data_IF_596980316404
#
_entry.id   IF_596980316404
#
_cell.length_a   1.000
_cell.length_b   1.000
_cell.length_c   1.000
_cell.angle_alpha   90.00
_cell.angle_beta   90.00
_cell.angle_gamma   90.00
#
_symmetry.space_group_name_H-M   'P 1'
#
loop_
_entity.id
_entity.type
_entity.pdbx_description
1 polymer ?
#
# COMPACT_ATOMS: atom_id res chain seq x y z
N UNK A 1 -2.71 13.54 3.71
CA UNK A 1 -4.46 12.76 3.34
C UNK A 1 -4.33 11.12 3.95
N UNK A 2 -5.22 10.90 4.36
CA UNK A 2 -5.14 8.90 4.44
C UNK A 2 -6.19 8.13 3.51
N UNK A 3 -5.95 7.04 3.02
CA UNK A 3 -6.44 6.35 2.17
C UNK A 3 -7.49 5.42 2.88
N UNK A 4 -8.74 5.55 2.48
CA UNK A 4 -9.85 4.97 3.02
C UNK A 4 -9.97 3.91 2.05
N UNK A 5 -10.32 2.57 2.59
CA UNK A 5 -10.61 1.08 1.92
C UNK A 5 -12.43 0.95 2.38
N UNK A 6 -13.09 1.25 1.40
CA UNK A 6 -15.02 0.61 1.91
C UNK A 6 -14.87 -0.55 1.18
N UNK A 7 -15.64 -1.54 1.96
CA UNK A 7 -16.46 -2.24 0.85
C UNK A 7 -18.00 -2.61 0.66
N UNK A 8 -18.89 -3.07 0.18
CA UNK A 8 -20.01 -3.44 -0.68
C UNK A 8 -20.67 -3.35 0.92
N UNK A 9 -19.98 -4.25 2.32
CA UNK A 9 -21.38 -4.89 3.61
C UNK A 9 -20.51 -2.98 4.45
N UNK A 10 -20.71 -2.04 4.09
CA UNK A 10 -20.03 -0.98 4.77
C UNK A 10 -18.95 -0.36 5.81
N UNK A 11 -18.37 -1.79 6.01
CA UNK A 11 -17.17 -1.66 6.72
C UNK A 11 -15.88 -0.61 5.66
N UNK A 12 -15.30 0.19 6.42
CA UNK A 12 -14.62 0.96 6.12
C UNK A 12 -13.05 0.77 7.32
N UNK A 13 -11.99 0.64 6.42
CA UNK A 13 -10.91 0.50 6.48
C UNK A 13 -9.94 1.84 6.19
N UNK A 14 -9.29 2.02 7.35
CA UNK A 14 -8.30 3.56 7.41
C UNK A 14 -6.50 2.76 6.83
N UNK A 15 -5.87 3.28 5.66
CA UNK A 15 -4.82 2.62 5.37
C UNK A 15 -3.88 3.62 6.77
N UNK A 16 -2.85 3.18 7.34
CA UNK A 16 -2.17 3.77 8.03
C UNK A 16 -0.72 4.83 7.26
N UNK A 17 -0.97 4.29 5.83
CA UNK A 17 0.91 3.91 5.14
C UNK A 17 0.46 4.79 4.38
N UNK A 18 2.08 5.53 3.64
CA UNK A 18 1.95 6.81 2.66
C UNK A 18 2.22 8.11 3.10
N UNK A 19 2.68 9.11 2.67
CA UNK A 19 3.31 10.54 2.69
C UNK A 19 3.22 11.29 1.16
N UNK A 20 3.07 12.50 2.00
CA UNK A 20 3.10 13.85 0.93
C UNK A 20 3.54 13.44 -0.23
N UNK A 21 4.88 12.77 -0.61
CA UNK A 21 5.59 12.79 -1.80
C UNK A 21 5.00 11.78 -2.77
N UNK A 22 3.80 10.96 -2.31
CA UNK A 22 3.18 9.60 -3.42
C UNK A 22 2.24 10.95 -4.47
N UNK A 23 2.12 11.86 -4.08
CA UNK A 23 1.08 13.09 -4.80
C UNK A 23 1.70 12.86 -6.47
N UNK A 24 2.51 12.66 -7.04
CA UNK A 24 2.61 12.38 -8.36
C UNK A 24 2.15 11.46 -9.51
N UNK A 25 2.31 11.92 -10.30
CA UNK A 25 1.48 11.10 -11.67
C UNK A 25 1.74 10.10 -11.52
N UNK A 26 0.73 9.21 -11.73
CA UNK A 26 1.40 7.17 -11.88
C UNK A 26 1.56 6.73 -10.81
N UNK A 27 1.43 7.19 -9.49
CA UNK A 27 1.22 6.25 -8.18
C UNK A 27 0.06 5.48 -8.15
N UNK A 28 -1.47 5.69 -8.57
CA UNK A 28 -2.53 5.68 -8.83
C UNK A 28 -2.43 4.46 -9.85
N UNK A 29 -1.52 4.21 -11.29
CA UNK A 29 -1.65 3.07 -11.95
C UNK A 29 -1.23 1.91 -11.43
N UNK A 30 -0.08 2.76 -10.34
CA UNK A 30 0.51 1.56 -9.43
C UNK A 30 -0.23 0.47 -8.66
N UNK A 31 -1.00 1.47 -7.87
CA UNK A 31 -1.77 0.83 -6.73
C UNK A 31 -3.38 -0.02 -7.61
N UNK A 32 -3.84 0.74 -8.56
CA UNK A 32 -4.54 -0.03 -9.69
C UNK A 32 -3.69 -1.32 -9.96
N UNK A 33 -2.98 -1.54 -10.53
CA UNK A 33 -2.40 -2.84 -10.70
C UNK A 33 -1.88 -3.58 -9.99
N UNK A 34 -1.37 -3.61 -8.49
CA UNK A 34 -1.45 -4.04 -7.47
C UNK A 34 -2.33 -4.73 -6.67
N UNK A 35 -3.35 -4.42 -7.16
CA UNK A 35 -4.51 -4.64 -6.56
C UNK A 35 -5.55 -5.28 -7.71
N UNK A 36 -5.41 -5.08 -9.20
CA UNK A 36 -5.58 -5.97 -9.89
C UNK A 36 -4.84 -7.18 -9.88
N UNK A 37 -3.51 -6.87 -10.16
CA UNK A 37 -2.52 -8.07 -9.62
C UNK A 37 -3.03 -9.52 -8.25
N UNK A 38 -3.40 -8.63 -7.46
CA UNK A 38 -3.67 -9.62 -6.28
C UNK A 38 -4.83 -9.96 -6.55
N UNK A 39 -5.88 -9.63 -7.01
CA UNK A 39 -7.35 -10.49 -7.64
C UNK A 39 -7.25 -11.50 -8.08
N UNK A 40 -6.30 -11.17 -9.26
CA UNK A 40 -5.69 -12.16 -10.13
C UNK A 40 -5.00 -13.07 -10.00
N UNK A 41 -4.44 -13.21 -8.64
CA UNK A 41 -3.65 -13.99 -7.89
C UNK A 41 -4.62 -15.06 -7.21
N UNK A 42 -6.00 -14.79 -6.49
CA UNK A 42 -7.32 -15.13 -6.30
C UNK A 42 -7.81 -14.74 -4.74
N UNK A 43 -6.93 -13.86 -4.58
CA UNK A 43 -7.52 -13.11 -3.53
C UNK A 43 -8.61 -12.04 -3.28
N UNK A 44 -9.64 -12.44 -2.19
CA UNK A 44 -10.81 -12.12 -2.50
C UNK A 44 -10.58 -10.17 -2.86
N UNK A 45 -11.69 -9.55 -3.51
CA UNK A 45 -11.11 -8.01 -3.37
C UNK A 45 -11.56 -7.27 -2.58
N UNK A 46 -12.32 -7.34 -1.68
CA UNK A 46 -12.46 -6.56 -0.15
C UNK A 46 -10.62 -6.77 0.62
N UNK A 47 -10.32 -8.00 0.08
CA UNK A 47 -8.79 -7.93 1.00
C UNK A 47 -8.14 -7.22 -0.03
N UNK A 48 -7.69 -7.50 -1.49
CA UNK A 48 -6.95 -7.27 -2.26
C UNK A 48 -6.97 -5.50 -2.21
N UNK A 49 -7.50 -5.06 -1.90
CA UNK A 49 -8.16 -3.44 -2.11
C UNK A 49 -7.56 -3.46 -0.93
N UNK A 50 -7.58 -3.69 0.84
CA UNK A 50 -7.04 -3.41 1.76
C UNK A 50 -5.68 -3.70 1.66
N UNK A 51 -5.50 -4.70 1.49
CA UNK A 51 -3.81 -5.25 1.26
C UNK A 51 -2.91 -4.64 0.53
N UNK A 52 -3.82 -4.28 -1.23
CA UNK A 52 -2.80 -3.51 -1.59
C UNK A 52 -2.58 -1.94 -1.80
N UNK A 53 -3.87 -1.21 -0.92
CA UNK A 53 -3.54 0.04 -0.80
C UNK A 53 -2.33 0.40 0.78
N UNK A 54 -2.33 -0.75 1.61
CA UNK A 54 -0.98 -0.58 2.79
C UNK A 54 -0.17 -0.96 1.79
N UNK A 55 0.41 -2.19 1.25
CA UNK A 55 1.65 -2.62 0.68
C UNK A 55 1.69 -1.00 -0.67
N UNK A 56 1.11 -0.50 -0.98
CA UNK A 56 1.42 0.13 -1.51
C UNK A 56 1.91 1.71 -1.00
N UNK A 57 0.91 2.32 -0.10
CA UNK A 57 1.64 3.22 0.99
C UNK A 57 2.86 3.08 2.12
N UNK A 58 3.13 1.22 1.84
CA UNK A 58 4.52 1.14 2.41
C UNK A 58 5.41 1.10 1.66
N UNK A 59 5.20 1.47 0.59
CA UNK A 59 6.19 1.38 -0.54
C UNK A 59 6.97 2.13 -1.06
N UNK A 60 5.40 3.83 -0.71
CA UNK A 60 5.82 5.24 -1.20
C UNK A 60 6.84 5.45 0.38
N UNK A 61 6.33 5.05 2.04
CA UNK A 61 6.86 5.26 2.72
C UNK A 61 8.87 5.14 2.59
N UNK A 62 8.84 3.70 1.89
CA UNK A 62 10.40 3.02 2.02
C UNK A 62 10.89 4.05 1.04
N UNK A 63 10.58 4.64 -0.33
CA UNK A 63 10.85 5.20 -1.28
C UNK A 63 11.36 6.52 -0.75
N UNK A 64 10.16 7.27 0.18
CA UNK A 64 10.52 8.43 0.85
C UNK A 64 11.64 8.69 1.81
N UNK A 65 11.89 7.31 2.46
CA UNK A 65 13.15 7.02 3.70
C UNK A 65 14.57 7.50 2.76
N UNK A 66 14.21 6.45 1.74
CA UNK A 66 15.85 6.82 0.84
C UNK A 66 15.67 8.02 -0.03
N UNK A 67 14.81 8.76 -0.54
CA UNK A 67 15.24 10.00 -1.00
C UNK A 67 14.71 11.35 -0.83
N UNK A 68 13.75 11.55 0.29
CA UNK A 68 12.64 11.94 0.54
C UNK A 68 11.52 12.36 -0.08
N UNK A 69 10.96 13.07 0.50
CA UNK A 69 9.28 12.75 0.15
C UNK A 69 9.12 14.05 -1.59
N UNK A 70 9.59 14.99 -1.42
CA UNK A 70 10.05 16.00 -2.54
C UNK A 70 10.31 15.56 -3.97
N UNK A 71 11.48 14.73 -3.87
CA UNK A 71 12.18 13.52 -4.63
C UNK A 71 11.68 12.89 -5.56
N UNK A 72 10.30 12.32 -4.77
CA UNK A 72 9.71 11.25 -4.79
C UNK A 72 9.38 11.10 -6.41
N UNK A 73 9.32 10.27 -7.18
CA UNK A 73 8.77 9.87 -8.46
C UNK A 73 7.38 8.66 -7.56
N UNK A 74 6.89 8.22 -8.92
CA UNK A 74 6.19 6.88 -8.83
C UNK A 74 6.99 5.14 -8.90
N UNK A 75 7.99 6.00 -10.40
CA UNK A 75 8.97 4.91 -10.15
C UNK A 75 9.55 4.37 -9.16
N UNK A 76 9.92 5.23 -8.05
CA UNK A 76 10.55 5.12 -6.98
C UNK A 76 9.99 3.83 -6.21
N UNK A 77 8.76 4.29 -5.76
CA UNK A 77 7.66 3.50 -4.94
C UNK A 77 7.32 2.30 -6.15
N UNK A 78 7.66 2.37 -7.25
CA UNK A 78 7.59 1.03 -8.16
C UNK A 78 8.78 0.13 -7.51
N UNK A 79 9.76 0.74 -7.44
CA UNK A 79 10.90 0.19 -7.29
C UNK A 79 11.43 -0.89 -5.90
N UNK A 80 10.81 0.13 -5.08
CA UNK A 80 10.12 -0.19 -3.33
C UNK A 80 8.93 -0.93 -2.76
N UNK A 81 8.33 -1.64 -4.38
CA UNK A 81 6.97 -2.43 -3.97
C UNK A 81 7.56 -4.10 -3.96
N UNK A 82 8.77 -4.13 -4.36
CA UNK A 82 8.94 -5.48 -3.80
C UNK A 82 9.41 -5.84 -2.37
N UNK A 83 9.94 -4.83 -1.69
CA UNK A 83 10.42 -4.89 -0.82
C UNK A 83 8.92 -5.00 0.57
N UNK A 84 8.59 -3.83 0.22
CA UNK A 84 7.24 -4.07 0.90
C UNK A 84 6.15 -4.99 0.93
N UNK A 85 5.96 -5.80 -0.60
CA UNK A 85 5.74 -6.89 -0.59
C UNK A 85 6.11 -8.04 0.61
N UNK A 86 7.13 -8.12 0.55
CA UNK A 86 8.29 -8.90 1.69
C UNK A 86 7.88 -8.84 3.07
N UNK A 87 7.92 -7.36 3.24
CA UNK A 87 7.21 -7.24 4.69
C UNK A 87 5.92 -7.55 5.16
N UNK A 88 5.27 -7.52 4.46
CA UNK A 88 4.04 -7.68 4.50
C UNK A 88 3.72 -9.04 4.62
N UNK A 89 4.20 -10.00 3.95
CA UNK A 89 4.39 -11.60 3.29
C UNK A 89 4.63 -12.10 5.15
N UNK A 90 6.00 -11.17 5.89
CA UNK A 90 6.39 -11.79 7.08
C UNK A 90 5.78 -11.04 8.39
N UNK A 91 4.83 -10.72 8.30
CA UNK A 91 4.15 -9.55 9.04
C UNK A 91 4.99 -8.28 9.55
N UNK A 92 5.70 -7.96 9.17
CA UNK A 92 6.99 -6.97 9.34
C UNK A 92 6.04 -5.64 8.75
N UNK A 93 5.21 -4.98 9.97
CA UNK A 93 4.45 -4.04 9.44
C UNK A 93 5.28 -2.74 10.03
N UNK A 94 6.52 -2.59 10.57
CA UNK A 94 7.18 -1.48 11.23
C UNK A 94 6.29 -0.66 12.07
N UNK A 95 6.89 -0.23 13.18
CA UNK A 95 6.41 0.85 14.94
C UNK A 95 5.42 1.52 14.25
N UNK A 96 4.23 1.03 14.38
CA UNK A 96 3.01 2.07 14.72
C UNK A 96 1.53 1.82 13.90
N UNK A 97 1.57 0.44 13.14
CA UNK A 97 0.40 -0.09 13.31
C UNK A 97 -0.23 -0.58 14.12
N UNK A 98 -0.46 0.38 15.32
CA UNK A 98 -2.02 -0.37 16.24
C UNK A 98 -2.82 -0.13 15.71
N UNK A 99 -3.35 -0.66 14.61
CA UNK A 99 -4.56 -0.47 13.96
C UNK A 99 -4.98 -1.52 12.74
N UNK A 100 -5.21 -2.69 13.55
CA UNK A 100 -5.77 -4.24 13.13
C UNK A 100 -5.47 -4.50 11.52
N UNK A 101 -4.72 -4.45 10.71
CA UNK A 101 -4.63 -5.02 9.78
C UNK A 101 -4.56 -6.49 9.31
N UNK A 102 -4.72 -7.56 10.08
CA UNK A 102 -4.58 -8.77 9.63
C UNK A 102 -4.69 -9.33 8.14
N UNK A 103 -3.43 -9.36 7.74
CA UNK A 103 -3.28 -9.38 6.60
C UNK A 103 -2.75 -11.29 6.28
N UNK A 104 -3.38 -11.69 6.95
CA UNK A 104 -3.72 -13.78 6.92
C UNK A 104 -3.88 -13.84 5.11
N UNK A 105 -3.49 -14.73 4.91
CA UNK A 105 -3.73 -15.34 3.77
C UNK A 105 -4.78 -16.04 3.91
#
# INVERSE_FOLDING_TARGET
ARTLVGDPTGTVAVVPTGNPGMATGGTGDVLAGLIAGLVAGGIAPPLAARSGAYTHGLAGDLAARRLGQEAMLAGDLLDSLPEAIRRVKAGDTGDGAAGTVAVSP
#
